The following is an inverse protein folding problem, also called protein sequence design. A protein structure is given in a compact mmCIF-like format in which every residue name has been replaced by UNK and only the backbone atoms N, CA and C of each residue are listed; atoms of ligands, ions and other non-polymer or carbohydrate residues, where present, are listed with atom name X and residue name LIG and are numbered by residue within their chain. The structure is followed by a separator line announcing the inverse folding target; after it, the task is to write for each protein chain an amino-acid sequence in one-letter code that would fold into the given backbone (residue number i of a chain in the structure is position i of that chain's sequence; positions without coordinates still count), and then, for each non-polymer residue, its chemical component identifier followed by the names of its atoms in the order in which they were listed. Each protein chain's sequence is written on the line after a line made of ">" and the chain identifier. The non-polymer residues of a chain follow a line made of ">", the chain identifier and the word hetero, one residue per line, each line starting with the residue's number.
data_IF_744873658859
#
_entry.id   IF_744873658859
#
_cell.length_a   1.000
_cell.length_b   1.000
_cell.length_c   1.000
_cell.angle_alpha   90.00
_cell.angle_beta   90.00
_cell.angle_gamma   90.00
#
_symmetry.space_group_name_H-M   'P 1'
#
loop_
_entity.id
_entity.type
_entity.pdbx_description
1 polymer ?
#
# COMPACT_ATOMS: atom_id res chain seq x y z
N UNK A 1 29.20 7.52 -20.16
CA UNK A 1 28.33 7.37 -18.56
C UNK A 1 27.34 6.89 -19.12
N UNK A 2 27.34 6.08 -18.78
CA UNK A 2 26.31 4.97 -17.86
C UNK A 2 25.83 5.33 -16.58
N UNK A 3 25.03 6.23 -16.14
CA UNK A 3 24.37 6.02 -14.38
C UNK A 3 23.63 4.86 -14.24
N UNK A 4 23.69 3.97 -14.52
CA UNK A 4 22.72 2.83 -13.84
C UNK A 4 22.89 2.91 -11.94
N UNK A 5 22.11 3.74 -11.61
CA UNK A 5 21.72 3.76 -10.53
C UNK A 5 20.14 3.04 -10.54
N UNK A 6 19.87 2.34 -11.16
CA UNK A 6 19.04 0.89 -11.22
C UNK A 6 19.46 -0.26 -9.65
N UNK A 7 19.19 0.58 -8.27
CA UNK A 7 19.59 0.05 -6.90
C UNK A 7 18.42 -0.21 -6.17
N UNK A 8 17.14 -0.25 -6.18
CA UNK A 8 16.14 -0.71 -5.41
C UNK A 8 15.92 -1.59 -5.24
N UNK A 9 17.45 -2.72 -4.67
CA UNK A 9 17.42 -3.82 -4.01
C UNK A 9 17.41 -3.65 -2.60
N UNK A 10 15.94 -3.46 -2.26
CA UNK A 10 15.78 -3.77 -0.81
C UNK A 10 16.44 -5.44 -0.50
N UNK A 11 17.67 -5.04 0.33
CA UNK A 11 17.82 -6.39 0.88
C UNK A 11 16.89 -7.08 1.65
N UNK A 12 16.63 -8.52 1.49
CA UNK A 12 16.46 -9.31 2.26
C UNK A 12 15.99 -9.67 3.71
N UNK A 13 15.13 -8.20 4.48
CA UNK A 13 15.00 -8.61 5.71
C UNK A 13 14.88 -6.38 5.69
N UNK A 14 15.32 -5.76 4.81
CA UNK A 14 15.29 -4.51 5.84
C UNK A 14 13.62 -4.02 5.16
N UNK A 15 13.31 -3.24 6.22
CA UNK A 15 11.77 -2.46 6.04
C UNK A 15 12.11 -1.07 5.15
N UNK A 16 11.17 -1.13 4.06
CA UNK A 16 11.36 -0.40 2.87
C UNK A 16 10.74 0.86 3.62
N UNK A 17 11.31 1.69 3.91
CA UNK A 17 11.45 3.30 4.57
C UNK A 17 9.70 3.88 3.43
N UNK A 18 9.58 3.63 2.02
CA UNK A 18 8.41 4.29 1.68
C UNK A 18 7.24 3.48 2.30
N UNK A 19 7.38 2.09 3.01
CA UNK A 19 6.45 1.03 3.43
C UNK A 19 6.32 1.45 4.33
N UNK A 20 6.99 1.98 5.21
CA UNK A 20 7.15 2.59 6.18
C UNK A 20 6.10 4.38 6.63
N UNK A 21 6.62 5.43 5.41
CA UNK A 21 6.11 6.46 5.63
C UNK A 21 4.71 6.56 5.21
N UNK A 22 4.52 5.24 4.21
CA UNK A 22 3.13 5.13 3.87
C UNK A 22 2.29 4.63 5.12
N UNK A 23 2.65 3.86 5.77
CA UNK A 23 1.80 3.47 7.33
C UNK A 23 1.54 4.26 8.22
N UNK A 24 2.67 5.18 8.41
CA UNK A 24 2.83 6.11 9.07
C UNK A 24 1.74 7.07 8.97
N UNK A 25 1.43 7.73 7.69
CA UNK A 25 0.78 8.68 7.38
C UNK A 25 -0.63 8.38 6.95
N UNK A 26 -0.94 6.91 6.64
CA UNK A 26 -2.17 6.30 6.38
C UNK A 26 -2.90 6.50 8.20
N UNK A 27 -1.96 5.37 9.13
CA UNK A 27 -2.52 5.28 10.73
C UNK A 27 -2.71 7.07 11.34
N UNK A 28 -1.56 7.83 10.72
CA UNK A 28 -2.47 9.42 10.77
C UNK A 28 -3.97 9.66 10.80
N UNK A 29 -4.31 9.13 9.03
CA UNK A 29 -5.55 9.30 9.08
C UNK A 29 -6.61 8.75 9.38
N UNK A 30 -6.33 7.16 9.42
CA UNK A 30 -7.26 6.37 9.71
C UNK A 30 -6.43 5.36 10.96
N UNK A 31 -6.66 5.52 11.71
CA UNK A 31 -5.82 4.65 13.15
C UNK A 31 -6.72 3.18 12.70
N UNK A 32 -5.35 2.77 13.25
CA UNK A 32 -5.80 1.04 12.89
C UNK A 32 -5.58 0.20 14.33
N UNK A 33 -5.36 0.87 15.35
CA UNK A 33 -5.24 1.18 17.29
C UNK A 33 -6.47 1.14 17.84
N UNK A 34 -6.63 0.45 18.99
CA UNK A 34 -7.27 1.28 19.64
C UNK A 34 -7.20 2.74 20.80
N UNK A 35 -8.41 2.82 20.89
CA UNK A 35 -9.55 2.62 20.83
C UNK A 35 -10.24 2.62 19.15
N UNK A 36 -10.80 1.95 18.85
CA UNK A 36 -11.34 1.77 17.18
C UNK A 36 -12.66 2.55 17.33
N UNK A 37 -12.71 3.48 16.44
CA UNK A 37 -13.20 4.23 15.53
C UNK A 37 -14.47 2.87 14.90
N UNK A 38 -16.22 3.69 15.51
CA UNK A 38 -16.95 2.81 14.88
C UNK A 38 -17.37 3.39 13.58
N UNK A 39 -16.83 4.21 13.21
CA UNK A 39 -16.76 4.79 11.73
C UNK A 39 -15.32 4.03 11.16
N UNK A 40 -14.54 3.83 11.74
CA UNK A 40 -13.61 2.79 11.40
C UNK A 40 -13.61 2.70 9.95
N UNK A 41 -13.04 2.76 8.32
CA UNK A 41 -12.61 2.34 7.07
C UNK A 41 -11.92 0.96 7.39
N UNK A 42 -11.69 0.33 8.01
CA UNK A 42 -10.93 -0.67 8.28
C UNK A 42 -12.11 -1.74 8.99
N UNK A 43 -12.18 -3.20 8.16
CA UNK A 43 -12.73 -4.56 8.09
C UNK A 43 -12.15 -5.23 9.11
N UNK A 44 -11.24 -4.77 8.86
CA UNK A 44 -10.02 -5.98 9.84
C UNK A 44 -8.88 -4.74 10.51
N UNK A 45 -8.85 -5.06 11.92
CA UNK A 45 -7.52 -4.10 12.46
C UNK A 45 -7.27 -5.04 13.15
N UNK A 46 -5.59 -5.14 13.69
CA UNK A 46 -5.10 -3.94 13.19
C UNK A 46 -4.46 -4.56 11.40
N UNK A 47 -4.28 -3.28 10.91
CA UNK A 47 -3.77 -3.38 9.26
C UNK A 47 -2.62 -4.69 9.40
N UNK A 48 -2.69 -5.44 8.55
CA UNK A 48 -1.47 -6.15 8.54
C UNK A 48 -0.12 -5.60 7.70
N UNK A 49 1.05 -5.75 8.90
CA UNK A 49 2.28 -5.15 8.20
C UNK A 49 3.39 -5.96 7.73
N UNK A 50 3.55 -6.56 6.28
CA UNK A 50 5.06 -7.14 6.31
C UNK A 50 5.90 -6.48 6.23
N UNK A 51 7.18 -6.54 5.75
CA UNK A 51 8.97 -6.08 5.56
C UNK A 51 8.72 -4.96 4.60
N UNK A 52 8.02 -5.57 3.32
CA UNK A 52 7.91 -5.20 2.23
C UNK A 52 6.40 -4.46 1.65
N UNK A 53 5.42 -4.93 2.41
CA UNK A 53 4.01 -4.28 1.96
C UNK A 53 3.08 -4.22 3.13
N UNK A 54 2.22 -3.53 2.88
CA UNK A 54 1.30 -3.42 3.76
C UNK A 54 -0.10 -4.13 3.56
N UNK A 55 -1.04 -4.93 3.85
CA UNK A 55 -2.37 -5.66 3.40
C UNK A 55 -2.97 -5.33 4.41
N UNK A 56 -4.23 -4.60 3.73
CA UNK A 56 -5.81 -3.77 4.54
C UNK A 56 -6.85 -4.82 3.73
N UNK A 57 -8.21 -4.44 4.71
CA UNK A 57 -9.42 -4.75 4.63
C UNK A 57 -10.25 -3.75 4.80
N UNK A 58 -11.01 -3.81 3.72
CA UNK A 58 -11.48 -2.04 3.91
C UNK A 58 -13.39 -2.46 3.68
N UNK A 59 -13.93 -1.75 4.96
CA UNK A 59 -15.35 -1.80 4.68
C UNK A 59 -15.91 -1.09 2.82
N UNK A 60 -16.89 -2.06 2.96
CA UNK A 60 -17.75 -1.27 1.60
C UNK A 60 -18.69 -0.23 2.28
N UNK A 61 -17.85 0.98 2.56
CA UNK A 61 -18.81 2.22 3.58
C UNK A 61 -18.37 3.57 2.55
N UNK A 62 -19.07 4.93 3.03
CA UNK A 62 -18.22 6.23 2.47
C UNK A 62 -17.05 6.24 3.12
N UNK A 63 -16.64 6.29 4.45
CA UNK A 63 -14.91 6.04 4.84
C UNK A 63 -14.41 4.93 4.65
N UNK A 64 -14.78 3.83 3.55
CA UNK A 64 -14.03 2.76 3.05
C UNK A 64 -13.76 3.49 1.96
N UNK A 65 -14.62 3.99 0.96
CA UNK A 65 -14.55 4.54 -0.24
C UNK A 65 -13.09 5.96 -0.26
N UNK A 66 -13.42 6.52 1.51
CA UNK A 66 -12.31 8.07 1.03
C UNK A 66 -10.88 7.19 1.50
N UNK A 67 -11.02 6.13 2.43
CA UNK A 67 -9.87 5.24 2.63
C UNK A 67 -9.36 5.18 1.24
N UNK A 68 -9.86 4.25 0.76
CA UNK A 68 -9.44 3.60 -0.81
C UNK A 68 -8.57 4.79 -1.98
N UNK A 69 -8.91 6.16 -1.77
CA UNK A 69 -8.71 7.23 -2.26
C UNK A 69 -7.39 8.03 -1.96
N UNK A 70 -7.23 8.00 -0.54
CA UNK A 70 -6.49 8.42 0.37
C UNK A 70 -4.83 7.12 -0.05
N UNK A 71 -5.51 6.09 -0.23
CA UNK A 71 -4.19 4.91 -0.11
C UNK A 71 -3.85 4.93 -1.41
N UNK A 72 -4.59 5.38 -2.79
CA UNK A 72 -4.00 5.46 -4.17
C UNK A 72 -3.32 6.82 -4.37
N UNK A 73 -3.83 7.94 -3.24
CA UNK A 73 -2.88 9.09 -3.30
C UNK A 73 -1.44 8.69 -2.54
N UNK A 74 -1.55 8.38 -1.21
CA UNK A 74 -0.11 8.07 -0.70
C UNK A 74 0.75 6.62 -1.29
N UNK A 75 0.01 5.88 -2.44
CA UNK A 75 0.57 4.69 -3.11
C UNK A 75 1.35 5.39 -4.07
N UNK A 76 0.63 6.59 -4.98
CA UNK A 76 1.39 7.62 -5.94
C UNK A 76 2.34 8.11 -5.23
N UNK A 77 2.64 8.79 -4.43
CA UNK A 77 3.29 9.75 -3.70
C UNK A 77 4.55 8.76 -3.31
N UNK A 78 4.47 7.88 -2.48
CA UNK A 78 5.75 7.08 -2.31
C UNK A 78 6.12 6.10 -3.30
N UNK A 79 5.60 6.38 -4.29
CA UNK A 79 5.82 5.29 -5.44
C UNK A 79 5.77 3.68 -5.26
N UNK A 80 4.77 3.57 -4.65
CA UNK A 80 4.62 2.65 -4.75
C UNK A 80 3.43 2.01 -5.85
N UNK A 81 3.31 0.52 -5.71
CA UNK A 81 2.22 -0.43 -6.24
C UNK A 81 1.31 -0.97 -5.17
N UNK A 82 0.16 -0.88 -6.08
CA UNK A 82 -1.14 -1.63 -5.16
C UNK A 82 -1.64 -3.39 -6.03
N UNK A 83 -1.91 -4.05 -5.14
CA UNK A 83 -2.74 -5.08 -5.86
C UNK A 83 -3.75 -5.21 -5.02
N UNK A 84 -4.72 -5.09 -6.03
CA UNK A 84 -6.05 -5.72 -5.46
C UNK A 84 -6.35 -7.51 -5.74
N UNK A 85 -6.86 -7.95 -4.47
CA UNK A 85 -7.22 -9.43 -5.11
C UNK A 85 -8.57 -10.39 -5.41
N UNK A 86 -8.93 -8.52 -5.04
CA UNK A 86 -11.04 -9.11 -5.40
C UNK A 86 -10.65 -9.01 -7.25
N UNK A 87 -10.52 -8.32 -7.69
CA UNK A 87 -9.69 -7.96 -9.91
C UNK A 87 -8.78 -8.67 -9.99
N UNK A 88 -7.99 -9.07 -9.25
CA UNK A 88 -6.76 -9.11 -10.11
C UNK A 88 -6.38 -8.21 -10.38
N UNK A 89 -5.87 -7.12 -9.84
CA UNK A 89 -5.65 -5.71 -10.48
C UNK A 89 -4.73 -5.44 -10.12
N UNK A 90 -3.42 -4.56 -10.56
CA UNK A 90 -2.21 -3.92 -10.20
C UNK A 90 -2.74 -2.69 -10.42
N UNK A 91 -2.45 -1.30 -9.95
CA UNK A 91 -2.52 -0.24 -9.96
C UNK A 91 -1.08 0.64 -9.55
N UNK A 92 -0.59 1.65 -10.28
CA UNK A 92 0.79 1.83 -9.47
C UNK A 92 2.00 1.88 -10.59
N UNK A 93 2.95 2.78 -9.87
CA UNK A 93 3.76 3.53 -11.39
C UNK A 93 3.51 2.61 -12.83
N UNK A 94 3.23 3.89 -13.15
CA UNK A 94 3.30 4.08 -15.14
C UNK A 94 4.33 3.65 -15.42
N UNK A 95 4.84 2.70 -16.00
CA UNK A 95 6.17 1.92 -16.54
C UNK A 95 6.28 0.88 -17.01
N UNK A 96 6.55 0.21 -15.63
CA UNK A 96 7.84 -1.33 -16.09
C UNK A 96 7.15 -2.35 -15.63
N UNK A 97 5.96 -2.88 -15.30
CA UNK A 97 5.56 -4.07 -14.92
C UNK A 97 5.31 -5.19 -15.95
N UNK A 98 6.66 -5.21 -17.31
CA UNK A 98 5.62 -6.17 -18.02
C UNK A 98 5.19 -7.95 -17.10
N UNK A 99 3.66 -8.05 -17.31
CA UNK A 99 3.34 -9.69 -16.60
C UNK A 99 3.86 -9.98 -17.32
N UNK A 100 4.65 -11.35 -17.11
CA UNK A 100 4.94 -12.52 -17.86
C UNK A 100 4.04 -13.25 -18.10
N UNK A 101 3.48 -13.19 -19.20
CA UNK A 101 2.39 -13.84 -19.88
C UNK A 101 2.59 -15.45 -20.03
N UNK A 102 2.50 -16.23 -18.94
CA UNK A 102 2.68 -17.45 -18.85
C UNK A 102 1.79 -18.38 -19.34
N UNK A 103 2.46 -18.69 -21.36
CA UNK A 103 1.43 -19.90 -21.95
C UNK A 103 1.63 -21.32 -21.95
#
# INVERSE_FOLDING_TARGET
>A
MADHCTGMEHRDGELDQRIVSFYEELGARFPDHPPYDPESPWMSAPVGVGIDHVSMNISYSPRGSEAVDVVLDLAERYGLVIYDPQGDEVTGLCGDYEVPVTG
#
